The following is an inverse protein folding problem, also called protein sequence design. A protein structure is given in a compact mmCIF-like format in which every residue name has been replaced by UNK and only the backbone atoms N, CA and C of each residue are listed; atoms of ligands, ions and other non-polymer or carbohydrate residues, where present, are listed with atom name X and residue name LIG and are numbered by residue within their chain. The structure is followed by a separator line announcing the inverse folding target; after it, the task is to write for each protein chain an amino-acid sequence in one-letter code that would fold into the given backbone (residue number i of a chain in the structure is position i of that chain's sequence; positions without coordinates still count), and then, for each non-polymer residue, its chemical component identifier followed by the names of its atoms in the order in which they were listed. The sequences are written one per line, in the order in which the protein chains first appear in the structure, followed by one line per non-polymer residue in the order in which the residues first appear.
data_IF_398826975714
#
_entry.id   IF_398826975714
#
_cell.length_a   1.000
_cell.length_b   1.000
_cell.length_c   1.000
_cell.angle_alpha   90.00
_cell.angle_beta   90.00
_cell.angle_gamma   90.00
#
_symmetry.space_group_name_H-M   'P 1'
#
loop_
_entity.id
_entity.type
_entity.pdbx_description
1 polymer ?
#
# COMPACT_ATOMS: atom_id res chain seq x y z
N UNK A 1 19.87 8.64 -61.17
CA UNK A 1 19.78 9.61 -60.38
C UNK A 1 20.55 8.96 -59.25
N UNK A 2 22.00 9.05 -59.19
CA UNK A 2 22.57 8.31 -57.88
C UNK A 2 22.92 8.91 -57.03
N UNK A 3 22.24 8.37 -55.92
CA UNK A 3 22.02 9.39 -54.22
C UNK A 3 23.32 9.33 -53.79
N UNK A 4 24.34 10.27 -53.56
CA UNK A 4 25.61 11.02 -52.98
C UNK A 4 25.35 10.57 -51.29
N UNK A 5 25.48 9.15 -50.82
CA UNK A 5 25.82 9.04 -49.65
C UNK A 5 26.70 9.56 -48.90
N UNK A 6 26.84 11.17 -48.15
CA UNK A 6 27.71 12.34 -47.68
C UNK A 6 28.36 11.07 -46.36
N UNK A 7 29.10 10.78 -45.95
CA UNK A 7 29.14 9.63 -44.73
C UNK A 7 29.07 10.76 -43.53
N UNK A 8 28.72 10.29 -42.64
CA UNK A 8 28.02 11.06 -41.67
C UNK A 8 29.53 11.33 -40.86
N UNK A 9 30.00 12.26 -40.73
CA UNK A 9 31.23 12.71 -40.17
C UNK A 9 31.19 11.98 -38.72
N UNK A 10 32.25 11.55 -38.20
CA UNK A 10 32.55 10.69 -37.21
C UNK A 10 32.70 11.83 -35.63
N UNK A 11 31.76 11.89 -34.56
CA UNK A 11 31.38 13.30 -33.54
C UNK A 11 33.42 13.16 -33.37
N UNK A 12 33.23 14.78 -33.01
CA UNK A 12 34.34 15.45 -32.75
C UNK A 12 34.57 14.69 -31.52
N UNK A 13 35.63 15.18 -31.36
CA UNK A 13 36.48 14.75 -29.96
C UNK A 13 35.75 14.96 -28.65
N UNK A 14 35.53 16.75 -28.62
CA UNK A 14 34.30 17.37 -27.82
C UNK A 14 33.31 16.54 -27.54
N UNK A 15 32.49 16.10 -28.52
CA UNK A 15 31.05 15.60 -28.65
C UNK A 15 31.14 14.51 -27.58
N UNK A 16 32.14 13.46 -27.90
CA UNK A 16 32.33 12.60 -26.66
C UNK A 16 33.13 12.68 -25.58
N UNK A 17 33.66 14.11 -25.44
CA UNK A 17 34.18 14.01 -23.64
C UNK A 17 33.00 14.82 -23.18
N UNK A 18 31.99 15.48 -23.74
CA UNK A 18 30.54 15.98 -23.66
C UNK A 18 29.49 14.93 -22.77
N UNK A 19 29.46 13.73 -23.50
CA UNK A 19 29.00 12.67 -23.66
C UNK A 19 29.61 11.60 -22.24
N UNK A 20 30.79 11.72 -22.44
CA UNK A 20 31.06 11.02 -21.20
C UNK A 20 30.98 12.02 -20.00
N UNK A 21 31.11 13.23 -19.66
CA UNK A 21 30.72 13.42 -18.43
C UNK A 21 29.63 13.28 -18.31
N UNK A 22 28.78 13.87 -18.99
CA UNK A 22 27.06 13.66 -18.99
C UNK A 22 26.71 12.09 -18.18
N UNK A 23 27.35 11.35 -19.07
CA UNK A 23 27.10 10.11 -18.81
C UNK A 23 27.72 10.00 -17.23
N UNK A 24 28.95 10.16 -16.82
CA UNK A 24 29.23 10.04 -15.68
C UNK A 24 28.70 11.17 -14.59
N UNK A 25 27.94 12.03 -15.00
CA UNK A 25 27.26 12.80 -14.11
C UNK A 25 25.86 12.01 -13.59
N UNK A 26 25.42 11.20 -14.74
CA UNK A 26 24.11 10.85 -14.63
C UNK A 26 24.54 8.93 -13.48
N UNK A 27 25.86 8.38 -13.63
CA UNK A 27 25.87 7.43 -12.95
C UNK A 27 26.15 7.44 -11.89
N UNK A 28 26.91 8.81 -11.17
CA UNK A 28 27.13 9.58 -9.70
C UNK A 28 25.42 9.89 -9.28
N UNK A 29 24.65 10.35 -10.28
CA UNK A 29 23.21 10.83 -9.51
C UNK A 29 22.32 9.18 -8.85
N UNK A 30 22.68 7.91 -10.43
CA UNK A 30 22.25 6.75 -9.72
C UNK A 30 22.31 5.99 -8.66
N UNK A 31 23.87 6.17 -8.26
CA UNK A 31 24.19 5.80 -7.64
C UNK A 31 24.21 6.61 -6.00
N UNK A 32 23.73 7.56 -5.76
CA UNK A 32 23.20 8.70 -4.76
C UNK A 32 21.69 8.14 -4.11
N UNK A 33 20.95 7.43 -5.81
CA UNK A 33 19.62 7.12 -5.27
C UNK A 33 19.63 5.94 -4.93
N UNK A 34 20.72 4.70 -5.60
CA UNK A 34 20.41 3.61 -4.96
C UNK A 34 20.61 3.59 -3.80
N UNK A 35 22.03 4.31 -3.14
CA UNK A 35 22.09 4.08 -1.57
C UNK A 35 21.29 5.04 -1.04
N UNK A 36 21.05 6.01 -1.03
CA UNK A 36 19.38 6.51 -0.52
C UNK A 36 17.99 5.65 -0.40
N UNK A 37 17.59 5.03 -1.37
CA UNK A 37 16.90 4.13 -1.26
C UNK A 37 16.91 2.74 -1.06
N UNK A 38 18.29 2.23 -0.96
CA UNK A 38 18.46 1.19 0.17
C UNK A 38 18.74 1.71 1.55
N UNK A 39 18.84 2.87 1.96
CA UNK A 39 18.86 3.22 3.57
C UNK A 39 17.38 3.49 3.45
N UNK A 40 16.57 4.04 2.78
CA UNK A 40 15.06 3.69 2.44
C UNK A 40 14.28 2.56 2.96
N UNK A 41 14.53 1.82 2.38
CA UNK A 41 14.36 0.03 2.14
C UNK A 41 14.85 -0.14 3.93
N UNK A 42 15.84 -0.28 4.31
CA UNK A 42 16.11 -0.91 5.16
C UNK A 42 15.46 -0.44 6.79
N UNK A 43 15.21 0.95 6.39
CA UNK A 43 14.59 1.67 7.52
C UNK A 43 12.92 1.15 7.78
N UNK A 44 12.18 1.40 6.57
CA UNK A 44 10.63 1.19 6.52
C UNK A 44 10.76 -0.76 6.79
N UNK A 45 11.89 -1.62 6.22
CA UNK A 45 11.37 -2.71 6.56
C UNK A 45 11.97 -3.20 8.15
N UNK A 46 13.33 -2.67 8.98
CA UNK A 46 13.23 -2.73 10.00
C UNK A 46 12.43 -2.10 11.27
N UNK A 47 11.89 -0.65 10.65
CA UNK A 47 10.98 -0.15 11.73
C UNK A 47 11.12 -0.24 13.14
N UNK A 48 12.39 -0.43 13.39
CA UNK A 48 12.82 -0.18 15.19
C UNK A 48 14.16 0.65 15.02
N UNK A 49 13.73 1.54 15.31
CA UNK A 49 14.60 2.98 15.45
C UNK A 49 15.62 2.89 16.71
N UNK A 50 15.45 1.86 17.30
CA UNK A 50 16.87 1.85 18.26
C UNK A 50 18.44 1.17 17.28
N UNK A 51 17.72 0.74 16.01
CA UNK A 51 18.86 0.13 15.03
C UNK A 51 19.30 0.84 14.00
N UNK A 52 18.50 0.68 13.80
CA UNK A 52 18.52 2.11 12.61
C UNK A 52 18.08 3.41 12.60
N UNK A 53 19.47 4.48 13.26
CA UNK A 53 19.80 5.59 13.91
C UNK A 53 19.30 6.75 12.36
N UNK A 54 18.77 7.68 12.81
CA UNK A 54 19.01 9.16 11.75
C UNK A 54 20.58 9.48 11.49
N UNK A 55 21.07 9.78 10.59
CA UNK A 55 21.94 10.38 9.77
C UNK A 55 22.37 11.87 10.93
N UNK A 56 23.93 11.62 10.83
CA UNK A 56 24.29 13.14 11.25
C UNK A 56 23.88 14.08 10.48
N UNK A 57 23.89 14.47 9.57
CA UNK A 57 23.19 15.83 8.41
C UNK A 57 21.75 15.39 8.98
N UNK A 58 20.83 14.04 8.80
CA UNK A 58 19.44 14.30 9.41
C UNK A 58 18.94 14.97 10.61
N UNK A 59 20.12 14.59 11.61
CA UNK A 59 20.31 15.47 12.76
C UNK A 59 20.30 16.39 12.84
N UNK A 60 21.42 17.35 12.47
CA UNK A 60 21.65 18.72 11.68
C UNK A 60 20.69 19.31 11.36
N UNK A 61 19.78 18.94 10.36
CA UNK A 61 18.93 19.46 9.95
C UNK A 61 17.61 19.35 10.41
N UNK A 62 17.46 18.49 11.64
CA UNK A 62 16.34 18.29 12.19
C UNK A 62 16.61 19.76 13.66
N UNK A 63 17.53 19.25 14.12
CA UNK A 63 18.12 20.41 15.07
C UNK A 63 17.64 21.42 14.43
N UNK A 64 18.15 22.03 13.35
CA UNK A 64 17.33 23.24 12.17
C UNK A 64 16.29 23.79 12.51
N UNK A 65 15.38 22.85 12.57
CA UNK A 65 13.96 23.23 12.34
C UNK A 65 12.92 24.31 13.67
N UNK A 66 12.13 24.59 13.35
CA UNK A 66 10.99 25.26 14.32
C UNK A 66 9.46 24.60 14.19
N UNK A 67 9.64 24.26 15.35
CA UNK A 67 10.24 23.96 16.29
C UNK A 67 12.03 22.80 16.14
N UNK A 68 12.63 23.39 16.92
CA UNK A 68 14.17 22.44 16.85
C UNK A 68 13.72 20.88 17.75
N UNK A 69 14.16 19.89 16.82
CA UNK A 69 13.91 18.76 17.46
C UNK A 69 15.30 18.42 17.58
N UNK A 70 15.64 17.94 18.99
CA UNK A 70 16.77 18.03 19.39
C UNK A 70 17.12 16.62 19.93
N UNK A 71 16.06 16.07 21.05
CA UNK A 71 15.99 14.98 21.42
C UNK A 71 16.34 13.03 20.00
N UNK A 72 16.95 12.40 20.01
CA UNK A 72 17.65 11.42 19.41
C UNK A 72 16.45 10.51 18.77
N UNK A 73 15.52 10.11 20.32
CA UNK A 73 14.65 9.32 19.66
C UNK A 73 13.21 10.01 18.96
N UNK A 74 12.80 11.03 18.71
CA UNK A 74 12.21 12.16 17.83
C UNK A 74 12.52 11.93 16.82
N UNK A 75 14.35 12.34 16.43
CA UNK A 75 15.15 12.52 15.29
C UNK A 75 14.79 11.50 14.25
N UNK A 76 15.38 10.33 15.37
CA UNK A 76 15.38 8.49 15.08
C UNK A 76 13.90 8.64 14.45
N UNK A 77 12.74 8.91 14.49
CA UNK A 77 11.64 8.78 14.50
C UNK A 77 11.10 9.65 12.96
N UNK A 78 11.38 11.11 12.99
CA UNK A 78 11.29 11.35 12.19
C UNK A 78 12.21 11.48 10.77
N UNK A 79 13.18 10.51 10.76
CA UNK A 79 13.95 9.88 10.12
C UNK A 79 13.89 8.71 9.18
N UNK A 80 13.11 7.71 9.94
CA UNK A 80 12.36 6.39 9.96
C UNK A 80 10.77 7.04 8.93
N UNK A 81 9.96 8.33 9.30
CA UNK A 81 8.76 8.60 8.82
C UNK A 81 9.50 9.24 7.45
N UNK A 82 9.89 9.82 7.07
CA UNK A 82 11.07 10.51 5.56
C UNK A 82 11.18 9.19 5.04
N UNK A 83 11.90 8.45 5.44
CA UNK A 83 12.73 7.43 4.54
C UNK A 83 11.18 6.30 4.30
N UNK A 84 10.25 6.14 5.27
CA UNK A 84 8.84 5.29 4.61
C UNK A 84 7.65 6.05 3.70
N UNK A 85 7.84 7.07 3.80
CA UNK A 85 6.92 8.09 2.63
C UNK A 85 7.87 7.86 1.32
N UNK A 86 9.21 8.71 1.38
CA UNK A 86 10.46 8.05 -0.05
C UNK A 86 9.55 7.17 -0.70
N UNK A 87 9.90 5.68 -0.35
CA UNK A 87 9.57 4.35 -0.64
C UNK A 87 7.98 4.20 -1.06
N UNK A 88 6.67 4.84 0.14
CA UNK A 88 6.23 4.94 -0.92
C UNK A 88 5.63 5.51 -1.75
N UNK A 89 5.99 6.73 -1.91
CA UNK A 89 6.01 7.44 -3.47
C UNK A 89 6.46 6.42 -4.76
N UNK A 90 8.05 5.70 -4.19
CA UNK A 90 8.28 4.75 -5.44
C UNK A 90 7.37 3.81 -5.39
N UNK A 91 6.58 3.15 -4.59
CA UNK A 91 5.96 2.23 -4.54
C UNK A 91 4.40 2.34 -5.29
N UNK A 92 3.99 3.46 -4.76
CA UNK A 92 2.54 4.57 -5.09
C UNK A 92 2.74 4.93 -6.61
N UNK A 93 3.87 5.52 -7.44
CA UNK A 93 4.10 6.23 -8.38
C UNK A 93 4.27 5.19 -9.33
N UNK A 94 5.21 4.19 -9.05
CA UNK A 94 5.15 2.96 -10.25
C UNK A 94 3.44 2.57 -10.55
N UNK A 95 2.92 1.80 -9.12
CA UNK A 95 1.49 1.41 -9.33
C UNK A 95 0.88 2.55 -10.14
N UNK A 96 0.52 3.75 -9.73
CA UNK A 96 -0.12 4.43 -10.75
C UNK A 96 0.25 4.77 -12.17
N UNK A 97 1.41 4.38 -12.56
CA UNK A 97 1.63 4.63 -13.81
C UNK A 97 1.06 3.32 -14.70
N UNK A 98 1.35 2.09 -13.63
CA UNK A 98 0.71 0.76 -14.44
C UNK A 98 -1.20 0.91 -14.46
N UNK A 99 -1.32 1.44 -13.13
CA UNK A 99 -3.38 1.71 -13.46
C UNK A 99 -3.22 2.59 -14.67
N UNK A 100 -2.89 3.81 -14.48
CA UNK A 100 -2.84 4.61 -16.10
C UNK A 100 -2.75 4.14 -17.09
N UNK A 101 -1.36 3.27 -17.28
CA UNK A 101 -1.90 2.23 -18.48
C UNK A 101 -2.79 1.55 -18.84
N UNK A 102 -3.13 0.79 -17.70
CA UNK A 102 -4.47 -0.33 -18.10
C UNK A 102 -5.12 0.40 -18.06
N UNK A 103 -5.67 2.01 -17.63
CA UNK A 103 -7.10 2.29 -17.61
C UNK A 103 -7.06 2.57 -19.03
N UNK A 104 -5.68 3.54 -20.22
CA UNK A 104 -5.74 3.87 -21.48
C UNK A 104 -5.85 2.54 -22.14
N UNK A 105 -5.77 1.42 -22.01
CA UNK A 105 -6.01 0.16 -22.56
C UNK A 105 -7.31 -0.16 -22.64
N UNK A 106 -8.03 -0.16 -21.43
CA UNK A 106 -9.21 -0.40 -21.27
C UNK A 106 -10.34 0.64 -21.68
N UNK A 107 -10.09 1.87 -21.66
CA UNK A 107 -10.31 3.06 -22.61
C UNK A 107 -10.52 2.60 -24.28
N UNK A 108 -9.28 2.12 -25.10
CA UNK A 108 -9.10 1.68 -26.13
C UNK A 108 -10.29 0.84 -26.17
N UNK A 109 -10.13 -0.08 -25.43
CA UNK A 109 -10.84 -1.36 -25.93
C UNK A 109 -12.67 -1.12 -25.73
N UNK A 110 -12.89 -0.03 -25.60
CA UNK A 110 -14.19 0.34 -25.05
C UNK A 110 -14.85 1.27 -26.18
N UNK A 111 -14.25 1.60 -27.12
CA UNK A 111 -14.55 2.71 -28.43
C UNK A 111 -15.44 2.50 -28.81
N UNK A 112 -16.25 1.37 -29.05
CA UNK A 112 -17.57 0.41 -29.53
C UNK A 112 -18.42 0.68 -28.77
N UNK A 113 -18.25 0.80 -27.26
CA UNK A 113 -19.50 0.84 -26.39
C UNK A 113 -20.29 1.66 -26.36
N UNK A 114 -21.64 1.80 -26.54
CA UNK A 114 -22.79 2.82 -26.33
C UNK A 114 -22.70 3.40 -25.00
N UNK A 115 -22.47 5.14 -25.23
CA UNK A 115 -22.99 6.11 -23.77
C UNK A 115 -23.03 5.52 -22.39
N UNK A 116 -23.76 5.32 -21.73
CA UNK A 116 -24.32 4.56 -20.30
C UNK A 116 -23.31 3.37 -19.60
N UNK A 117 -23.27 2.61 -21.05
CA UNK A 117 -22.64 1.51 -20.34
C UNK A 117 -21.41 1.48 -19.98
N UNK A 118 -20.41 2.06 -21.10
CA UNK A 118 -19.24 2.93 -21.26
C UNK A 118 -18.55 3.18 -20.07
N UNK A 119 -19.73 4.44 -19.51
CA UNK A 119 -19.55 5.19 -18.14
C UNK A 119 -19.76 4.18 -16.87
N UNK A 120 -20.33 2.95 -17.10
CA UNK A 120 -20.81 2.51 -15.54
C UNK A 120 -19.44 1.89 -15.69
N UNK A 121 -18.77 1.01 -16.91
CA UNK A 121 -17.47 0.47 -16.72
C UNK A 121 -16.35 0.94 -16.20
N UNK A 122 -16.23 2.28 -17.09
CA UNK A 122 -15.33 3.13 -17.02
C UNK A 122 -15.25 3.81 -15.22
N UNK A 123 -16.11 4.34 -14.94
CA UNK A 123 -16.39 5.02 -13.65
C UNK A 123 -15.73 4.36 -12.49
N UNK A 124 -15.25 3.44 -12.32
CA UNK A 124 -14.88 2.50 -11.36
C UNK A 124 -13.34 2.30 -11.18
N UNK A 125 -12.92 2.40 -12.16
CA UNK A 125 -11.20 2.35 -12.81
C UNK A 125 -10.93 3.76 -12.40
N UNK A 126 -11.70 4.75 -13.16
CA UNK A 126 -11.29 6.42 -13.30
C UNK A 126 -11.56 6.85 -11.87
N UNK A 127 -12.44 6.66 -10.95
CA UNK A 127 -12.48 6.66 -9.56
C UNK A 127 -10.86 6.06 -8.36
N UNK A 128 -11.20 5.39 -8.77
CA UNK A 128 -9.69 4.57 -8.36
C UNK A 128 -8.45 5.37 -8.24
N UNK A 129 -8.36 5.62 -9.90
CA UNK A 129 -6.91 5.86 -10.76
C UNK A 129 -6.84 7.37 -9.99
N UNK A 130 -8.36 8.40 -10.12
CA UNK A 130 -7.80 9.82 -9.54
C UNK A 130 -7.92 9.61 -7.81
N UNK A 131 -8.18 8.56 -6.99
CA UNK A 131 -7.81 8.82 -5.78
C UNK A 131 -6.84 8.24 -5.39
N UNK A 132 -5.97 7.10 -5.78
CA UNK A 132 -4.30 6.67 -5.85
C UNK A 132 -3.45 8.19 -6.32
N UNK A 133 -3.93 8.46 -7.91
CA UNK A 133 -3.05 9.88 -8.02
C UNK A 133 -3.16 10.96 -7.20
N UNK A 134 -4.50 11.29 -6.48
CA UNK A 134 -4.30 12.08 -5.31
C UNK A 134 -3.95 11.83 -3.66
N UNK A 135 -3.57 10.51 -3.95
CA UNK A 135 -3.01 10.06 -2.31
C UNK A 135 -1.44 10.09 -3.02
N UNK A 136 -0.84 9.86 -4.10
CA UNK A 136 0.53 10.32 -4.62
C UNK A 136 1.03 11.62 -4.52
N UNK A 137 0.03 12.49 -4.90
CA UNK A 137 0.36 13.80 -4.45
C UNK A 137 0.13 14.37 -3.36
N UNK A 138 -0.81 13.72 -2.37
CA UNK A 138 -0.66 14.40 -1.05
C UNK A 138 0.70 13.65 -0.19
N UNK A 139 0.94 12.80 -0.81
CA UNK A 139 2.57 12.16 -0.68
C UNK A 139 3.57 12.97 -1.06
N UNK A 140 3.83 13.50 -2.19
CA UNK A 140 4.92 14.14 -2.42
C UNK A 140 4.91 15.60 -2.36
N UNK A 141 3.36 16.39 -1.76
CA UNK A 141 3.34 17.78 -1.06
C UNK A 141 3.84 17.31 0.59
N UNK A 142 3.31 16.32 1.11
CA UNK A 142 3.82 15.75 2.51
C UNK A 142 5.44 15.77 2.22
N UNK A 143 6.51 15.38 1.93
CA UNK A 143 7.57 15.34 1.41
C UNK A 143 8.13 16.46 1.21
N UNK A 144 7.42 17.14 0.21
CA UNK A 144 8.20 18.48 0.12
C UNK A 144 7.99 19.51 1.19
N UNK A 145 7.38 19.19 1.84
CA UNK A 145 6.99 20.01 2.86
C UNK A 145 7.46 19.77 4.54
N UNK A 146 7.75 17.96 4.44
CA UNK A 146 7.37 17.35 5.39
C UNK A 146 8.95 17.52 6.29
N UNK A 147 10.12 18.06 6.01
CA UNK A 147 11.05 18.41 6.71
C UNK A 147 10.95 19.45 7.33
N UNK A 148 10.45 20.52 7.24
CA UNK A 148 10.28 21.88 7.53
C UNK A 148 8.89 21.74 8.43
N UNK A 149 7.84 21.42 8.30
CA UNK A 149 6.46 21.34 8.81
C UNK A 149 6.02 20.28 9.06
N UNK A 150 6.42 18.83 10.00
CA UNK A 150 5.58 18.24 10.03
C UNK A 150 3.93 17.86 10.53
N UNK A 151 3.30 18.76 10.97
CA UNK A 151 2.32 18.70 10.92
C UNK A 151 1.12 19.00 10.20
N UNK A 152 1.66 19.80 8.60
CA UNK A 152 1.03 20.24 8.16
C UNK A 152 1.54 19.10 6.72
N UNK A 153 2.68 18.09 7.00
CA UNK A 153 2.63 16.95 6.40
C UNK A 153 1.54 16.05 7.07
N UNK A 154 1.16 15.71 7.89
CA UNK A 154 0.27 14.72 8.54
C UNK A 154 -1.12 15.21 8.02
N UNK A 155 -1.48 16.47 8.66
CA UNK A 155 -3.11 16.32 7.60
C UNK A 155 -2.99 16.41 6.54
N UNK A 156 -1.95 16.27 5.45
CA UNK A 156 -2.00 15.99 3.99
C UNK A 156 -1.69 14.47 4.05
N UNK A 157 -1.48 13.89 4.35
CA UNK A 157 -1.21 12.15 4.35
C UNK A 157 -2.71 11.61 5.18
N UNK A 158 -2.81 12.10 5.86
CA UNK A 158 -4.44 11.77 6.26
C UNK A 158 -5.16 11.73 5.45
N UNK A 159 -5.35 12.96 4.56
CA UNK A 159 -6.44 13.56 3.92
C UNK A 159 -6.26 12.60 2.38
N UNK A 160 -5.07 12.27 2.35
CA UNK A 160 -4.61 11.37 1.05
C UNK A 160 -5.09 9.98 1.23
N UNK A 161 -5.26 9.85 2.11
CA UNK A 161 -5.29 8.24 3.14
C UNK A 161 -6.61 7.90 2.88
N UNK A 162 -7.52 9.04 3.70
CA UNK A 162 -8.95 9.53 3.72
C UNK A 162 -9.55 8.60 2.04
N UNK A 163 -9.12 9.75 1.47
CA UNK A 163 -9.99 9.67 -0.15
C UNK A 163 -9.55 8.36 -0.98
N UNK A 164 -7.76 8.29 -0.42
CA UNK A 164 -7.53 6.85 -1.41
C UNK A 164 -8.83 5.73 -0.67
N UNK A 165 -8.88 5.43 0.86
CA UNK A 165 -9.73 4.40 1.28
C UNK A 165 -10.97 4.55 0.70
N UNK A 166 -11.83 5.69 1.48
CA UNK A 166 -13.09 6.06 1.29
C UNK A 166 -13.66 6.27 -0.21
N UNK A 167 -12.96 6.38 -1.46
CA UNK A 167 -13.24 6.75 -2.60
C UNK A 167 -13.69 5.47 -3.28
N UNK A 168 -12.94 4.38 -3.08
CA UNK A 168 -13.03 2.81 -3.79
C UNK A 168 -14.36 2.24 -2.90
N UNK A 169 -14.26 2.75 -1.73
CA UNK A 169 -15.43 1.87 -0.94
C UNK A 169 -16.80 2.80 -1.15
N UNK A 170 -17.03 4.32 -1.61
CA UNK A 170 -17.98 4.75 -1.91
C UNK A 170 -18.82 4.13 -2.95
N UNK A 171 -17.67 4.19 -4.65
CA UNK A 171 -17.94 3.17 -5.34
C UNK A 171 -18.64 1.86 -4.85
N UNK A 172 -18.07 0.97 -4.14
CA UNK A 172 -18.69 -0.37 -3.70
C UNK A 172 -19.81 -0.37 -3.70
N UNK A 173 -20.31 1.46 -2.71
CA UNK A 173 -21.90 1.59 -2.54
C UNK A 173 -22.94 1.61 -3.23
N UNK A 174 -22.23 1.63 -5.07
CA UNK A 174 -23.28 1.83 -6.11
C UNK A 174 -24.24 0.71 -6.41
N UNK A 175 -25.20 0.65 -6.89
CA UNK A 175 -26.24 -0.50 -7.02
C UNK A 175 -25.77 -0.96 -8.45
N UNK A 176 -24.20 -1.42 -9.18
CA UNK A 176 -23.94 -1.40 -10.02
C UNK A 176 -25.08 -2.03 -11.41
N UNK A 177 -25.12 -3.74 -10.38
CA UNK A 177 -26.14 -4.57 -11.01
C UNK A 177 -27.60 -3.97 -11.93
N UNK A 178 -27.82 -2.80 -11.14
CA UNK A 178 -29.33 -1.94 -11.72
C UNK A 178 -28.89 -0.95 -12.61
N UNK A 179 -27.36 -1.20 -12.86
CA UNK A 179 -26.67 0.41 -13.40
C UNK A 179 -26.23 -0.39 -15.17
N UNK A 180 -26.28 -1.57 -15.04
CA UNK A 180 -25.45 -2.45 -15.92
C UNK A 180 -26.61 -3.55 -17.08
N UNK A 181 -27.27 -4.02 -15.91
CA UNK A 181 -28.45 -4.93 -16.61
C UNK A 181 -29.36 -3.88 -17.17
N UNK A 182 -29.52 -3.44 -18.08
CA UNK A 182 -31.02 -2.78 -18.87
C UNK A 182 -31.85 -3.71 -19.58
N UNK A 183 -31.01 -5.12 -19.82
CA UNK A 183 -31.57 -6.29 -20.73
C UNK A 183 -32.97 -6.43 -20.02
N UNK A 184 -34.21 -6.24 -20.01
CA UNK A 184 -35.46 -6.75 -19.62
C UNK A 184 -35.72 -8.34 -19.46
N UNK A 185 -35.95 -8.81 -18.44
CA UNK A 185 -36.76 -10.49 -19.12
C UNK A 185 -37.55 -10.62 -20.25
N UNK A 186 -38.70 -9.44 -20.52
CA UNK A 186 -39.18 -9.83 -21.66
C UNK A 186 -38.23 -9.46 -23.16
N UNK A 187 -36.96 -8.79 -23.06
CA UNK A 187 -36.36 -8.97 -24.03
C UNK A 187 -35.64 -10.49 -24.48
N UNK A 188 -35.07 -10.84 -23.45
CA UNK A 188 -34.48 -12.79 -23.14
C UNK A 188 -35.43 -13.15 -23.75
N UNK A 189 -37.07 -13.42 -23.27
CA UNK A 189 -38.05 -14.13 -23.24
C UNK A 189 -38.58 -14.16 -24.88
N UNK A 190 -38.12 -12.64 -25.54
CA UNK A 190 -38.18 -12.91 -27.14
C UNK A 190 -37.24 -13.34 -27.55
N UNK A 191 -35.75 -13.81 -27.49
CA UNK A 191 -35.25 -14.86 -28.48
C UNK A 191 -35.32 -15.77 -28.64
N UNK A 192 -36.14 -16.28 -29.73
CA UNK A 192 -36.15 -17.73 -29.99
C UNK A 192 -35.84 -18.75 -29.78
N UNK A 193 -34.57 -18.59 -29.43
CA UNK A 193 -33.93 -19.71 -28.86
C UNK A 193 -33.31 -20.44 -27.24
N UNK A 194 -34.09 -20.97 -26.88
CA UNK A 194 -33.96 -21.13 -25.70
C UNK A 194 -32.87 -21.65 -24.86
N UNK A 195 -31.71 -21.89 -25.50
CA UNK A 195 -30.43 -22.27 -24.85
C UNK A 195 -29.79 -20.65 -24.88
N UNK A 196 -29.66 -19.72 -25.55
CA UNK A 196 -29.39 -18.57 -25.76
C UNK A 196 -29.86 -17.71 -24.53
N UNK A 197 -31.20 -18.13 -24.52
CA UNK A 197 -32.24 -17.65 -22.86
C UNK A 197 -31.59 -17.91 -21.77
N UNK A 198 -31.61 -18.83 -21.80
CA UNK A 198 -30.81 -19.79 -20.20
C UNK A 198 -29.34 -19.17 -20.14
N UNK A 199 -28.94 -19.18 -21.40
CA UNK A 199 -27.42 -18.47 -21.12
C UNK A 199 -27.84 -17.26 -21.00
N UNK A 200 -28.19 -16.22 -21.46
CA UNK A 200 -28.08 -14.89 -21.47
C UNK A 200 -29.17 -14.81 -19.67
N UNK A 201 -30.03 -15.46 -19.24
CA UNK A 201 -30.35 -15.20 -17.69
C UNK A 201 -29.62 -15.70 -16.58
N UNK A 202 -28.93 -16.80 -17.03
CA UNK A 202 -27.51 -17.00 -15.97
C UNK A 202 -26.51 -15.99 -16.10
N UNK A 203 -26.42 -15.24 -17.27
CA UNK A 203 -25.20 -14.01 -17.08
C UNK A 203 -25.25 -12.57 -16.71
N UNK A 204 -27.14 -12.31 -17.12
CA UNK A 204 -27.66 -11.76 -16.20
C UNK A 204 -27.92 -11.64 -14.53
N UNK A 205 -27.73 -13.14 -14.18
CA UNK A 205 -28.07 -13.39 -12.57
C UNK A 205 -26.24 -13.22 -11.92
N UNK A 206 -25.42 -13.97 -12.92
CA UNK A 206 -24.23 -13.57 -12.35
C UNK A 206 -23.43 -12.77 -12.57
N UNK A 207 -23.70 -11.69 -13.43
CA UNK A 207 -22.68 -10.02 -13.80
C UNK A 207 -22.62 -9.52 -12.79
N UNK A 208 -23.87 -9.43 -11.52
CA UNK A 208 -23.74 -8.74 -10.47
C UNK A 208 -22.60 -9.16 -9.46
N UNK A 209 -22.91 -10.93 -9.28
CA UNK A 209 -21.82 -11.44 -8.64
C UNK A 209 -20.41 -11.15 -8.82
N UNK A 210 -20.15 -11.59 -10.30
CA UNK A 210 -18.81 -11.17 -10.55
C UNK A 210 -17.92 -9.71 -10.35
N UNK A 211 -19.32 -8.37 -11.27
CA UNK A 211 -18.79 -7.33 -10.61
C UNK A 211 -18.44 -7.00 -9.15
N UNK A 212 -19.35 -7.33 -8.26
CA UNK A 212 -18.86 -6.89 -6.66
C UNK A 212 -18.07 -7.70 -6.49
N UNK A 213 -16.89 -8.78 -7.11
CA UNK A 213 -16.33 -9.42 -6.67
C UNK A 213 -15.10 -8.82 -7.21
N UNK A 214 -15.41 -8.38 -8.48
CA UNK A 214 -14.15 -7.44 -9.30
C UNK A 214 -13.75 -6.57 -8.22
N UNK A 215 -14.89 -5.39 -7.89
CA UNK A 215 -14.97 -4.30 -6.96
C UNK A 215 -14.49 -4.42 -5.75
N UNK A 216 -14.32 -5.14 -4.79
CA UNK A 216 -14.09 -6.02 -4.07
C UNK A 216 -12.32 -6.24 -3.96
N UNK A 217 -12.01 -7.02 -4.86
CA UNK A 217 -10.83 -6.96 -5.23
C UNK A 217 -9.47 -5.81 -5.46
N UNK A 218 -10.59 -4.72 -5.95
CA UNK A 218 -9.83 -3.11 -6.23
C UNK A 218 -9.59 -2.51 -5.18
N UNK A 219 -11.17 -2.93 -4.01
CA UNK A 219 -11.08 -2.19 -2.59
C UNK A 219 -9.58 -3.11 -2.05
N UNK A 220 -9.65 -3.98 -1.68
CA UNK A 220 -9.05 -5.40 -1.07
C UNK A 220 -7.59 -4.35 -0.92
N UNK A 221 -6.46 -3.93 -1.26
CA UNK A 221 -5.34 -3.48 -1.25
C UNK A 221 -5.58 -2.05 -0.28
N UNK A 222 -6.72 -0.81 -0.13
CA UNK A 222 -6.93 -0.42 0.50
C UNK A 222 -7.06 -0.69 2.24
N UNK A 223 -8.30 -1.82 2.01
CA UNK A 223 -8.73 -2.08 3.26
C UNK A 223 -7.39 -2.84 3.83
N UNK A 224 -7.07 -3.76 3.09
CA UNK A 224 -5.61 -4.71 3.68
C UNK A 224 -4.64 -4.31 4.30
N UNK A 225 -4.79 -3.07 3.82
CA UNK A 225 -3.05 -1.86 4.20
C UNK A 225 -3.48 -1.60 5.56
N UNK A 226 -4.96 -1.42 6.09
CA UNK A 226 -4.95 -0.68 7.49
C UNK A 226 -4.17 -1.62 8.34
N UNK A 227 -4.88 -3.11 8.33
CA UNK A 227 -4.44 -3.60 9.74
C UNK A 227 -2.52 -3.84 9.66
N UNK A 228 -2.02 -4.66 8.46
CA UNK A 228 -0.82 -4.64 8.60
C UNK A 228 0.19 -3.00 9.43
N UNK A 229 -0.53 -1.82 8.81
CA UNK A 229 -0.07 -0.80 9.01
C UNK A 229 -0.39 -0.54 10.15
N UNK A 230 -1.48 -0.14 10.68
CA UNK A 230 -1.41 -0.11 12.15
C UNK A 230 -0.93 -0.96 13.00
N UNK A 231 -0.49 -2.32 13.04
CA UNK A 231 0.04 -3.45 13.12
C UNK A 231 1.74 -2.83 13.57
N UNK A 232 1.84 -2.62 12.31
CA UNK A 232 3.75 -2.16 12.34
C UNK A 232 3.96 -0.33 13.07
N UNK A 233 2.58 0.33 12.80
CA UNK A 233 3.05 1.49 13.81
C UNK A 233 2.94 1.26 14.81
N UNK A 234 2.36 0.29 15.45
CA UNK A 234 2.28 0.54 16.92
C UNK A 234 3.12 -0.06 17.84
N UNK A 235 3.92 -1.50 16.99
CA UNK A 235 5.36 -1.88 17.05
C UNK A 235 6.59 -0.95 17.24
N UNK A 236 6.34 -0.36 16.22
CA UNK A 236 7.45 1.06 16.12
C UNK A 236 7.71 1.83 17.20
N UNK A 237 5.79 2.12 17.21
CA UNK A 237 5.86 2.99 18.31
C UNK A 237 6.17 2.31 19.83
N UNK A 238 6.59 0.84 19.86
CA UNK A 238 6.71 0.40 21.11
C UNK A 238 8.50 0.14 21.27
N UNK A 239 8.94 0.25 19.64
CA UNK A 239 10.44 0.53 19.98
C UNK A 239 11.04 1.91 20.26
N UNK A 240 10.18 2.89 20.20
CA UNK A 240 10.83 4.23 20.69
C UNK A 240 10.10 4.79 21.94
N UNK A 241 8.80 4.12 22.12
CA UNK A 241 8.62 4.99 23.66
C UNK A 241 8.44 3.56 24.15
N UNK A 242 9.51 2.78 24.79
CA UNK A 242 9.26 1.44 24.82
C UNK A 242 8.18 1.36 27.08
N UNK A 243 8.14 2.35 27.48
CA UNK A 243 7.63 2.10 28.92
C UNK A 243 5.43 2.13 28.42
N UNK A 244 5.32 2.72 27.16
CA UNK A 244 4.13 3.23 26.96
C UNK A 244 3.07 1.80 26.19
N UNK A 245 2.29 1.66 26.51
CA UNK A 245 1.38 0.40 25.60
C UNK A 245 0.69 0.59 24.94
N UNK A 246 0.52 1.74 24.57
CA UNK A 246 -1.03 2.06 23.62
C UNK A 246 -0.64 1.64 22.26
N UNK A 247 0.66 1.71 21.83
CA UNK A 247 1.19 1.04 20.37
C UNK A 247 0.53 -0.39 20.47
N UNK A 248 1.47 -1.04 21.09
CA UNK A 248 0.60 -2.58 21.20
C UNK A 248 -0.70 -3.15 21.28
N UNK A 249 -1.12 -1.95 22.09
CA UNK A 249 -2.62 -2.22 22.35
C UNK A 249 -3.53 -2.03 20.87
N UNK A 250 -3.22 -0.72 20.36
CA UNK A 250 -3.47 -0.88 19.21
C UNK A 250 -3.41 -1.52 17.91
N UNK A 251 -2.27 -2.48 17.99
CA UNK A 251 -1.86 -3.79 17.31
C UNK A 251 -2.34 -4.36 17.64
N UNK A 252 -2.85 -4.59 18.58
CA UNK A 252 -3.66 -6.40 19.02
C UNK A 252 -5.33 -5.58 18.83
N UNK A 253 -5.77 -4.31 18.65
CA UNK A 253 -7.11 -4.38 18.59
C UNK A 253 -6.95 -4.93 17.37
N UNK A 254 -6.53 -4.11 16.08
CA UNK A 254 -6.48 -4.22 14.51
C UNK A 254 -6.49 -6.11 14.39
N UNK A 255 -6.03 -6.84 15.38
CA UNK A 255 -5.64 -8.39 15.25
C UNK A 255 -6.97 -9.13 14.35
N UNK A 256 -8.00 -9.02 15.67
CA UNK A 256 -8.93 -9.77 15.26
C UNK A 256 -10.44 -9.29 14.00
N UNK A 257 -10.01 -8.02 13.72
CA UNK A 257 -10.48 -7.27 12.49
C UNK A 257 -9.95 -7.68 11.32
N UNK A 258 -8.31 -7.65 11.46
CA UNK A 258 -7.42 -8.43 10.22
C UNK A 258 -8.07 -10.11 10.09
N UNK A 259 -7.82 -10.65 11.16
CA UNK A 259 -8.23 -12.01 11.25
C UNK A 259 -9.85 -11.93 10.76
N UNK A 260 -10.94 -11.55 10.86
CA UNK A 260 -12.33 -11.62 10.51
C UNK A 260 -12.49 -11.35 9.34
N UNK A 261 -11.46 -10.61 8.89
CA UNK A 261 -11.03 -10.10 6.80
C UNK A 261 -10.54 -11.09 6.29
N UNK A 262 -9.69 -11.61 6.85
CA UNK A 262 -8.99 -12.65 5.71
C UNK A 262 -9.69 -13.64 5.97
N UNK A 263 -10.43 -14.22 7.40
CA UNK A 263 -11.60 -15.25 7.23
C UNK A 263 -12.51 -15.30 5.80
N UNK A 264 -13.07 -13.92 5.55
CA UNK A 264 -14.15 -13.74 4.67
C UNK A 264 -13.03 -13.50 3.15
N UNK A 265 -12.13 -13.69 3.20
CA UNK A 265 -11.02 -13.67 2.08
C UNK A 265 -10.81 -14.79 1.78
N UNK A 266 -10.71 -15.88 2.67
CA UNK A 266 -10.37 -17.42 2.44
C UNK A 266 -11.83 -18.07 2.01
N UNK A 267 -13.06 -17.58 2.61
CA UNK A 267 -14.22 -18.44 2.38
C UNK A 267 -14.03 -18.47 0.84
N UNK A 268 -14.24 -16.71 0.40
CA UNK A 268 -14.57 -16.58 -0.70
C UNK A 268 -13.38 -17.19 -2.11
N UNK A 269 -12.00 -17.15 -1.56
CA UNK A 269 -11.00 -17.79 -1.93
C UNK A 269 -11.45 -19.43 -1.84
N UNK A 270 -11.91 -20.23 -1.24
CA UNK A 270 -12.22 -21.32 -1.12
C UNK A 270 -13.82 -21.68 -2.00
N UNK A 271 -14.56 -20.86 -2.22
CA UNK A 271 -15.65 -21.10 -2.94
C UNK A 271 -14.88 -21.25 -4.61
N UNK A 272 -14.09 -20.34 -4.81
CA UNK A 272 -13.61 -20.61 -6.31
C UNK A 272 -12.72 -21.04 -6.30
N UNK A 273 -11.83 -21.56 -5.56
CA UNK A 273 -10.31 -22.77 -5.66
C UNK A 273 -11.33 -23.89 -5.69
N UNK A 274 -11.64 -24.43 -4.76
CA UNK A 274 -12.70 -25.19 -4.32
C UNK A 274 -11.36 -26.77 -3.64
N UNK A 275 -10.33 -26.29 -3.08
CA UNK A 275 -9.22 -27.01 -2.54
C UNK A 275 -8.75 -26.95 -1.21
N UNK A 276 -8.49 -28.36 -0.85
CA UNK A 276 -8.11 -28.68 0.69
C UNK A 276 -6.99 -28.26 0.97
N UNK A 277 -5.67 -27.45 0.55
CA UNK A 277 -4.92 -26.59 0.45
C UNK A 277 -4.88 -25.37 1.54
N UNK A 278 -6.44 -24.77 1.10
CA UNK A 278 -6.47 -23.47 1.74
C UNK A 278 -6.58 -23.22 3.17
N UNK A 279 -7.38 -24.33 3.77
CA UNK A 279 -6.75 -23.79 5.11
C UNK A 279 -5.86 -24.08 6.03
N UNK A 280 -4.73 -24.58 5.52
CA UNK A 280 -3.38 -24.70 5.55
C UNK A 280 -3.01 -23.32 5.34
N UNK A 281 -3.20 -22.83 4.19
CA UNK A 281 -2.90 -21.48 3.86
C UNK A 281 -3.40 -20.31 4.76
N UNK A 282 -4.27 -20.50 5.07
CA UNK A 282 -5.45 -19.73 6.22
C UNK A 282 -4.56 -20.05 7.53
N UNK A 283 -4.20 -21.01 7.51
CA UNK A 283 -3.66 -21.03 9.77
C UNK A 283 -2.45 -20.29 9.41
N UNK A 284 -1.83 -20.32 8.27
CA UNK A 284 -0.35 -19.14 8.24
C UNK A 284 -0.50 -17.73 8.07
N UNK A 285 -1.73 -17.37 7.04
CA UNK A 285 -2.09 -15.93 7.49
C UNK A 285 -2.39 -15.48 8.42
N UNK A 286 -3.75 -16.70 9.43
CA UNK A 286 -4.36 -15.79 10.25
C UNK A 286 -4.06 -15.93 11.55
N UNK A 287 -2.41 -17.37 11.25
CA UNK A 287 -1.32 -17.14 12.49
C UNK A 287 -0.62 -15.73 12.91
N UNK A 288 -0.18 -15.11 11.67
CA UNK A 288 0.63 -13.52 12.25
C UNK A 288 -0.43 -12.32 12.79
N UNK A 289 -1.88 -12.10 12.74
CA UNK A 289 -2.32 -11.60 13.67
C UNK A 289 -3.19 -12.66 15.56
N UNK A 290 -2.89 -13.82 15.26
CA UNK A 290 -3.22 -14.44 16.24
C UNK A 290 -1.91 -14.27 17.10
N UNK A 291 -0.87 -14.58 16.56
CA UNK A 291 0.55 -14.15 17.20
C UNK A 291 0.94 -13.08 17.91
N UNK A 292 0.62 -11.97 17.25
CA UNK A 292 0.22 -11.06 17.16
C UNK A 292 -0.72 -10.52 18.91
N UNK A 293 -1.96 -11.15 18.70
CA UNK A 293 -2.79 -11.07 20.17
C UNK A 293 -2.26 -11.61 21.58
N UNK A 294 -1.41 -12.71 20.88
CA UNK A 294 -0.98 -13.56 21.93
C UNK A 294 0.14 -13.05 22.85
N UNK A 295 1.02 -12.00 22.00
CA UNK A 295 1.96 -11.26 22.68
C UNK A 295 1.92 -9.79 23.14
N UNK A 296 0.77 -9.39 22.48
CA UNK A 296 0.24 -8.15 23.29
C UNK A 296 0.39 -7.81 24.81
N UNK A 297 0.10 -8.17 25.32
CA UNK A 297 -0.27 -8.72 27.26
C UNK A 297 1.34 -8.69 27.60
N UNK A 298 2.49 -8.73 26.97
CA UNK A 298 3.79 -8.94 27.26
C UNK A 298 4.52 -8.01 26.44
N UNK A 299 3.88 -6.76 25.72
CA UNK A 299 4.48 -5.70 24.93
C UNK A 299 4.22 -4.99 25.48
N UNK A 300 2.69 -4.71 26.12
CA UNK A 300 2.26 -3.51 27.33
C UNK A 300 2.90 -3.44 28.17
N UNK A 301 3.42 -4.27 28.50
CA UNK A 301 4.02 -3.52 30.16
C UNK A 301 5.21 -2.37 29.83
N UNK A 302 5.47 -1.66 30.63
CA UNK A 302 6.64 -0.88 30.70
C UNK A 302 7.61 -2.17 30.53
N UNK A 303 8.97 -1.77 30.20
CA UNK A 303 10.23 -2.28 29.20
C UNK A 303 11.08 -0.97 29.12
N UNK A 304 12.87 -1.73 29.41
CA UNK A 304 13.90 -1.48 29.17
C UNK A 304 13.21 -1.26 27.51
N UNK A 305 14.54 -0.42 26.58
CA UNK A 305 14.35 -0.51 25.25
C UNK A 305 14.83 -1.48 24.58
N UNK A 306 16.06 -2.10 25.36
CA UNK A 306 16.87 -3.34 24.57
C UNK A 306 15.60 -4.51 24.84
N UNK A 307 14.88 -4.97 26.00
CA UNK A 307 13.80 -6.05 26.44
C UNK A 307 12.60 -5.66 25.00
N UNK A 308 12.62 -3.96 24.77
CA UNK A 308 11.28 -3.81 23.61
C UNK A 308 11.98 -4.22 22.14
N UNK A 309 13.09 -3.93 21.77
CA UNK A 309 13.37 -3.91 20.64
C UNK A 309 13.51 -5.44 20.54
N UNK A 310 14.15 -5.90 21.16
CA UNK A 310 13.90 -7.70 21.04
C UNK A 310 12.71 -8.09 21.09
N UNK A 311 11.72 -8.30 21.99
CA UNK A 311 10.72 -8.73 22.28
C UNK A 311 9.37 -8.28 20.79
N UNK A 312 9.89 -7.26 20.36
CA UNK A 312 9.28 -6.54 19.01
C UNK A 312 9.61 -7.22 17.53
N UNK A 313 11.32 -7.61 17.75
CA UNK A 313 11.49 -8.23 17.25
C UNK A 313 11.38 -9.78 16.49
N UNK A 314 11.24 -9.93 17.70
CA UNK A 314 10.73 -11.92 17.66
C UNK A 314 9.19 -11.97 17.34
N UNK A 315 8.37 -11.19 17.38
CA UNK A 315 7.08 -11.14 16.96
C UNK A 315 6.79 -10.47 15.89
N UNK A 316 7.75 -9.48 15.14
CA UNK A 316 7.76 -9.36 13.52
C UNK A 316 8.40 -10.31 12.71
N UNK A 317 9.53 -10.61 13.55
CA UNK A 317 10.22 -12.23 12.59
C UNK A 317 8.96 -13.35 12.32
N UNK A 318 8.24 -13.54 13.56
CA UNK A 318 7.79 -14.83 13.54
C UNK A 318 6.58 -13.94 12.57
N UNK A 319 5.69 -13.70 12.53
CA UNK A 319 4.56 -12.50 11.78
C UNK A 319 5.21 -12.53 10.51
N UNK A 320 6.41 -12.09 10.39
CA UNK A 320 6.73 -12.21 8.88
C UNK A 320 7.14 -13.99 8.05
N UNK A 321 7.45 -14.70 8.56
CA UNK A 321 7.50 -15.82 8.48
C UNK A 321 6.69 -16.38 8.04
N UNK A 322 5.36 -16.06 9.01
CA UNK A 322 4.52 -16.87 8.75
C UNK A 322 3.54 -16.32 7.29
N UNK A 323 3.17 -14.86 7.20
CA UNK A 323 2.88 -14.24 6.31
C UNK A 323 3.57 -14.37 5.15
N UNK A 324 4.54 -14.70 5.09
CA UNK A 324 5.04 -15.58 3.61
C UNK A 324 5.23 -16.58 3.33
N UNK A 325 5.08 -17.56 4.09
CA UNK A 325 4.46 -18.85 3.93
C UNK A 325 2.92 -18.94 3.51
N UNK A 326 2.27 -18.08 4.56
CA UNK A 326 0.58 -18.21 3.75
C UNK A 326 0.93 -17.25 2.77
N UNK A 327 1.64 -16.43 2.39
CA UNK A 327 1.86 -15.40 1.01
C UNK A 327 2.04 -16.34 0.00
N UNK A 328 2.69 -17.28 0.06
CA UNK A 328 3.58 -17.80 -0.74
C UNK A 328 2.52 -19.16 -0.91
N UNK A 329 2.17 -19.91 -0.52
CA UNK A 329 1.34 -20.78 -0.11
C UNK A 329 -0.36 -20.59 -0.73
N UNK A 330 -0.73 -19.61 -0.68
CA UNK A 330 -1.80 -18.65 -1.78
C UNK A 330 -1.28 -18.80 -2.83
N UNK A 331 -0.26 -18.07 -3.26
CA UNK A 331 0.09 -17.45 -4.62
C UNK A 331 0.21 -19.12 -5.58
N UNK A 332 0.82 -20.06 -4.59
CA UNK A 332 1.35 -21.25 -5.73
C UNK A 332 -0.24 -21.70 -5.76
N UNK A 333 -1.18 -21.86 -4.63
CA UNK A 333 -2.51 -22.03 -4.93
C UNK A 333 -3.17 -22.14 -6.18
N UNK A 334 -3.07 -20.49 -5.83
CA UNK A 334 -4.15 -19.14 -7.33
C UNK A 334 -3.39 -19.33 -8.48
N UNK A 335 -1.98 -19.75 -8.57
CA UNK A 335 -1.11 -20.24 -10.07
C UNK A 335 -1.82 -21.75 -10.18
N UNK A 336 -2.12 -23.16 -9.70
CA UNK A 336 -2.72 -23.97 -9.91
C UNK A 336 -4.37 -23.79 -10.29
N UNK A 337 -4.97 -22.83 -9.81
CA UNK A 337 -6.43 -22.52 -10.56
C UNK A 337 -6.79 -22.19 -11.50
N UNK A 338 -8.04 -23.58 -12.04
CA UNK A 338 -8.82 -23.14 -12.77
C UNK A 338 -9.70 -22.26 -12.71
N UNK A 339 -9.75 -21.29 -13.17
CA UNK A 339 -11.31 -20.71 -13.42
C UNK A 339 -12.38 -20.68 -14.69
N UNK A 340 -13.51 -21.13 -14.67
CA UNK A 340 -13.92 -21.83 -15.99
C UNK A 340 -13.53 -21.93 -17.02
N UNK A 341 -12.86 -22.93 -16.21
CA UNK A 341 -11.45 -23.93 -17.46
C UNK A 341 -10.13 -23.39 -17.76
N UNK A 342 -10.05 -21.82 -17.61
CA UNK A 342 -8.91 -20.93 -18.13
C UNK A 342 -8.07 -21.00 -16.66
N UNK A 343 -6.52 -20.94 -16.73
CA UNK A 343 -6.27 -20.57 -15.51
C UNK A 343 -6.29 -19.36 -14.94
N UNK A 344 -6.17 -19.25 -13.92
CA UNK A 344 -6.32 -17.68 -13.16
C UNK A 344 -5.09 -17.24 -13.38
N UNK A 345 -3.68 -17.41 -12.90
CA UNK A 345 -2.83 -17.36 -13.69
C UNK A 345 -1.89 -18.20 -14.93
N UNK A 346 -1.67 -17.98 -15.74
CA UNK A 346 -0.84 -18.69 -16.41
C UNK A 346 0.32 -18.31 -16.58
N UNK A 347 1.38 -18.87 -16.68
CA UNK A 347 3.09 -19.13 -16.83
C UNK A 347 3.06 -19.10 -18.45
N UNK A 348 3.61 -18.08 -19.27
CA UNK A 348 3.36 -18.32 -20.58
C UNK A 348 3.97 -19.35 -21.39
N UNK A 349 2.91 -19.83 -21.98
CA UNK A 349 2.56 -21.62 -22.89
C UNK A 349 1.31 -22.19 -22.75
N UNK A 350 0.59 -21.78 -21.62
CA UNK A 350 -0.95 -22.33 -22.05
C UNK A 350 -1.73 -22.28 -22.83
N UNK A 351 -1.68 -23.35 -23.81
CA UNK A 351 -2.61 -23.22 -24.91
C UNK A 351 -4.10 -24.10 -24.83
N UNK A 352 -4.85 -23.59 -25.48
CA UNK A 352 -5.82 -24.07 -25.30
C UNK A 352 -6.29 -25.88 -26.13
N UNK A 353 -7.40 -26.55 -26.07
CA UNK A 353 -7.42 -27.63 -26.74
C UNK A 353 -7.72 -27.26 -27.85
N UNK A 354 -7.04 -26.50 -28.74
CA UNK A 354 -7.28 -26.14 -30.23
C UNK A 354 -5.67 -25.71 -30.35
N UNK A 355 -4.89 -25.66 -29.52
CA UNK A 355 -3.55 -25.36 -29.72
C UNK A 355 -3.49 -23.14 -29.51
N UNK A 356 -4.07 -22.68 -29.24
CA UNK A 356 -4.40 -21.38 -29.25
C UNK A 356 -3.95 -21.33 -27.94
N UNK A 357 -2.98 -19.74 -27.59
CA UNK A 357 -2.20 -19.03 -26.47
C UNK A 357 -3.52 -18.22 -25.77
N UNK A 358 -4.05 -19.05 -24.12
CA UNK A 358 -5.03 -18.72 -23.68
C UNK A 358 -4.28 -17.43 -22.68
N UNK A 359 -4.89 -16.40 -22.80
CA UNK A 359 -4.78 -15.27 -22.34
C UNK A 359 -5.08 -15.75 -20.14
N UNK A 360 -3.82 -15.09 -19.55
CA UNK A 360 -4.67 -15.29 -18.29
C UNK A 360 -5.60 -14.40 -17.83
N UNK A 361 -6.42 -14.90 -17.25
CA UNK A 361 -7.35 -13.84 -16.41
C UNK A 361 -6.67 -13.31 -15.49
N UNK A 362 -5.48 -12.97 -14.70
CA UNK A 362 -4.81 -12.08 -14.19
C UNK A 362 -3.39 -12.21 -14.53
N UNK A 363 -3.51 -11.01 -14.71
CA UNK A 363 -1.37 -11.20 -15.58
C UNK A 363 -0.41 -10.56 -14.37
N UNK A 364 0.81 -11.85 -14.39
CA UNK A 364 1.82 -11.17 -13.50
C UNK A 364 1.84 -9.83 -13.34
N UNK A 365 1.79 -9.39 -14.28
CA UNK A 365 1.68 -7.55 -14.05
C UNK A 365 1.00 -7.02 -13.29
N UNK A 366 -0.26 -7.72 -12.79
CA UNK A 366 -1.79 -7.48 -12.48
C UNK A 366 -1.32 -7.61 -11.11
N UNK A 367 -0.50 -8.94 -10.46
CA UNK A 367 -0.44 -8.93 -9.53
C UNK A 367 0.84 -8.44 -8.93
N UNK A 368 1.74 -8.58 -9.69
CA UNK A 368 2.61 -7.18 -9.22
C UNK A 368 2.23 -5.59 -8.19
N UNK A 369 1.64 -5.17 -9.90
CA UNK A 369 0.97 -4.48 -9.42
C UNK A 369 0.33 -4.44 -8.14
N UNK A 370 -0.75 -5.40 -7.80
CA UNK A 370 -1.74 -4.96 -6.86
C UNK A 370 -0.73 -5.45 -5.36
N UNK A 371 0.26 -6.21 -5.02
CA UNK A 371 1.30 -6.37 -4.41
C UNK A 371 2.17 -5.10 -4.20
N UNK A 372 2.34 -4.29 -5.07
CA UNK A 372 3.23 -2.88 -5.30
C UNK A 372 2.29 -1.91 -4.56
N UNK A 373 1.18 -1.40 -5.01
CA UNK A 373 0.23 -0.81 -4.70
C UNK A 373 -0.13 -0.77 -3.24
N UNK A 374 -0.71 -2.20 -2.85
CA UNK A 374 -0.92 -2.65 -0.77
C UNK A 374 0.43 -2.28 -0.77
N UNK A 375 1.35 -2.50 -0.59
CA UNK A 375 2.70 -2.13 -0.01
C UNK A 375 2.95 -0.58 -0.13
N UNK A 376 2.64 0.19 -1.13
CA UNK A 376 3.08 1.77 -0.86
C UNK A 376 1.90 1.85 -0.42
N UNK A 377 0.31 1.98 0.20
CA UNK A 377 -0.42 2.26 0.64
C UNK A 377 -0.42 1.65 2.00
N UNK A 378 0.19 0.79 2.09
CA UNK A 378 0.29 0.47 4.26
C UNK A 378 1.32 1.26 4.44
N UNK A 379 2.40 1.73 3.76
CA UNK A 379 3.51 2.70 4.09
C UNK A 379 3.00 3.72 4.59
N UNK A 380 2.15 4.53 3.67
CA UNK A 380 1.27 5.76 4.37
C UNK A 380 0.71 5.46 5.29
N UNK A 381 -0.39 4.91 5.59
CA UNK A 381 -1.26 4.40 6.89
C UNK A 381 -0.27 3.62 7.81
N UNK A 382 0.67 3.32 7.61
CA UNK A 382 1.74 2.93 8.87
C UNK A 382 2.15 4.52 9.11
N UNK A 383 2.77 5.86 8.67
CA UNK A 383 3.55 6.81 8.95
C UNK A 383 1.79 7.73 9.83
N UNK A 384 0.70 7.34 8.89
CA UNK A 384 -0.68 8.43 9.68
C UNK A 384 -1.30 7.00 10.93
N UNK A 385 -1.04 6.24 10.83
CA UNK A 385 -1.41 5.96 12.31
C UNK A 385 -0.15 5.53 13.29
N UNK A 386 1.08 5.48 13.00
CA UNK A 386 1.68 6.20 13.94
C UNK A 386 1.94 7.48 14.05
N UNK A 387 2.17 8.71 13.56
CA UNK A 387 1.42 9.92 13.63
C UNK A 387 0.37 10.21 14.65
N UNK A 388 -0.03 9.24 15.15
CA UNK A 388 -1.98 9.25 15.36
C UNK A 388 -2.02 9.02 16.93
N UNK A 389 -0.92 7.46 16.96
CA UNK A 389 -0.71 7.15 17.93
C UNK A 389 0.07 7.61 19.00
N UNK A 390 0.94 8.19 18.62
CA UNK A 390 2.02 9.45 18.99
C UNK A 390 1.12 10.82 19.65
N UNK A 391 0.29 11.16 19.22
CA UNK A 391 -0.66 11.99 19.07
C UNK A 391 -1.24 11.82 20.43
N UNK A 392 -2.17 10.47 20.20
CA UNK A 392 -3.13 10.08 21.18
C UNK A 392 -1.83 9.41 22.83
N UNK A 393 -0.90 9.18 22.85
CA UNK A 393 -0.47 8.65 23.47
C UNK A 393 -0.39 9.90 25.03
N UNK A 394 -0.96 9.61 26.45
CA UNK A 394 -0.81 10.50 27.79
C UNK A 394 0.43 10.62 27.52
N UNK A 395 0.78 11.76 28.53
CA UNK A 395 2.41 12.32 28.32
C UNK A 395 2.80 11.53 30.07
N UNK A 396 1.72 11.54 30.59
CA UNK A 396 2.08 10.85 32.18
C UNK A 396 2.52 11.31 33.25
N UNK A 397 2.31 11.33 34.47
CA UNK A 397 3.33 12.11 35.49
C UNK A 397 5.15 10.86 35.02
N UNK A 398 5.93 11.62 35.66
CA UNK A 398 6.95 11.44 35.18
C UNK A 398 7.92 10.99 36.65
N UNK A 399 7.23 9.38 37.07
CA UNK A 399 7.74 9.33 38.19
C UNK A 399 9.23 8.38 38.33
N UNK A 400 9.53 7.68 36.78
CA UNK A 400 10.92 7.09 36.66
C UNK A 400 11.31 7.75 35.84
N UNK A 401 12.73 8.25 35.62
CA UNK A 401 13.88 8.24 34.50
C UNK A 401 13.65 8.12 33.39
N UNK A 402 13.45 6.54 32.88
CA UNK A 402 12.45 6.22 31.89
C UNK A 402 11.36 6.55 31.51
N UNK A 403 10.16 6.66 32.44
CA UNK A 403 8.89 7.43 31.84
C UNK A 403 9.19 9.21 31.24
N UNK A 404 9.96 10.00 32.37
CA UNK A 404 10.52 11.19 31.95
C UNK A 404 11.22 11.46 30.45
N UNK A 405 12.29 10.52 29.82
CA UNK A 405 12.75 10.13 28.58
C UNK A 405 11.70 10.00 27.68
N UNK A 406 11.36 8.76 27.91
CA UNK A 406 9.22 9.03 26.94
C UNK A 406 8.95 9.79 26.73
N UNK A 407 8.48 10.85 27.76
CA UNK A 407 7.66 12.34 28.10
C UNK A 407 8.53 13.07 27.29
N UNK A 408 9.60 13.23 27.21
CA UNK A 408 10.35 14.21 26.44
C UNK A 408 10.93 13.56 25.01
N UNK A 409 10.82 12.50 24.71
CA UNK A 409 10.53 12.34 23.44
C UNK A 409 9.45 12.48 22.85
N UNK A 410 7.90 12.21 23.49
CA UNK A 410 6.56 12.57 22.90
C UNK A 410 6.14 13.78 22.77
N UNK A 411 6.40 14.19 23.95
CA UNK A 411 6.72 15.81 23.72
C UNK A 411 7.10 16.67 22.87
N UNK A 412 8.64 16.20 22.07
CA UNK A 412 8.79 16.92 20.75
C UNK A 412 7.99 16.61 19.83
N UNK A 413 7.93 14.95 19.48
CA UNK A 413 7.44 14.52 18.67
C UNK A 413 5.70 15.22 18.38
N UNK A 414 4.85 15.16 19.76
CA UNK A 414 3.93 16.14 19.58
C UNK A 414 3.99 17.52 18.81
N UNK A 415 4.55 17.86 19.27
CA UNK A 415 5.15 19.71 19.09
C UNK A 415 5.25 19.43 17.41
N UNK A 416 5.92 19.36 17.77
CA UNK A 416 6.51 18.73 15.92
C UNK A 416 5.48 18.73 14.73
N UNK A 417 4.13 17.84 15.52
CA UNK A 417 3.76 16.94 14.80
C UNK A 417 1.80 18.12 15.09
N UNK A 418 1.88 18.73 15.86
CA UNK A 418 0.78 19.57 16.22
C UNK A 418 1.17 20.26 14.79
N UNK A 419 -0.05 21.22 14.03
CA UNK A 419 -0.15 22.43 13.32
C UNK A 419 0.45 23.51 14.04
N UNK A 420 1.11 24.07 13.71
CA UNK A 420 1.20 25.63 14.32
C UNK A 420 0.14 26.37 13.84
N UNK A 421 -0.50 26.70 15.49
CA UNK A 421 -1.88 28.06 14.72
C UNK A 421 -1.61 28.88 13.84
N UNK A 422 -2.73 28.53 13.14
CA UNK A 422 -2.78 29.48 11.47
C UNK A 422 -2.71 30.67 11.97
N UNK A 423 -2.11 31.32 11.83
CA UNK A 423 -2.04 32.96 12.45
C UNK A 423 -3.37 33.82 11.44
N UNK A 424 -3.96 33.30 10.39
CA UNK A 424 -5.05 33.61 10.00
C UNK A 424 -6.48 33.46 11.47
N UNK A 425 -6.19 32.00 12.17
CA UNK A 425 -7.41 32.14 12.95
C UNK A 425 -6.95 33.84 14.15
N UNK A 426 -6.31 34.12 14.13
CA UNK A 426 -6.03 35.45 15.00
C UNK A 426 -6.37 36.54 14.82
N UNK A 427 -6.77 36.71 13.65
CA UNK A 427 -7.34 37.37 12.85
C UNK A 427 -8.94 37.85 12.56
N UNK A 428 -9.52 36.54 12.80
CA UNK A 428 -10.89 36.90 12.75
C UNK A 428 -11.43 36.21 14.05
#
# INVERSE_FOLDING_TARGET
GGADGTPAGAPSGAAKEKMRAAAAGVGGVLKSLASTFGLDVKRASVADLTRVHATDSERAAQAAQTPPVTDAGAQDHFAWRLSTLRLSIWLLGASFVVALISFITTLASYESAPGLRLWVMIFPELAKLLAAGYLVFEVVRALAGGIHRPGRANRQLRRGWAIGLVVPLAVLLLPWSSMIVSITPEEIARMGNPVEQLQMLLTVEITPLILLVMILLQALPALLSVFPGLFRAGLTMKTLVPTRGLGPVAAAAAGPFNALYLIVLLVIAQGIIGSWGLPFVALFLLGAPILTGWHCAALTKPMDAQRASAGVRRVRTASRILLAIGAIGFLVMLANTKLLGRPVFAVADSKDAQGNAVEPLVGLLDLLQLGVHLAGVMMVFTVVASDTLFRLSPLGDDDTPELAADAATLRQVKAALSPAPDVSDTFA
#
